data_IF_319948618179
#
_entry.id   IF_319948618179
#
_cell.length_a   1.000
_cell.length_b   1.000
_cell.length_c   1.000
_cell.angle_alpha   90.00
_cell.angle_beta   90.00
_cell.angle_gamma   90.00
#
_symmetry.space_group_name_H-M   'P 1'
#
loop_
_entity.id
_entity.type
_entity.pdbx_description
1 polymer ?
#
# COMPACT_ATOMS: atom_id res chain seq x y z
N UNK A 1 19.07 -5.16 24.65
CA UNK A 1 19.30 -4.67 23.47
C UNK A 1 18.64 -4.77 22.55
N UNK A 2 18.45 -3.66 21.63
CA UNK A 2 17.45 -3.16 20.79
C UNK A 2 17.65 -4.14 19.71
N UNK A 3 16.42 -4.75 19.28
CA UNK A 3 16.69 -6.25 17.91
C UNK A 3 16.36 -5.23 17.28
N UNK A 4 16.60 -5.47 15.86
CA UNK A 4 16.65 -4.41 14.72
C UNK A 4 15.44 -4.90 14.32
N UNK A 5 14.89 -3.94 13.17
CA UNK A 5 13.96 -3.19 12.78
C UNK A 5 13.60 -4.69 11.77
N UNK A 6 12.38 -5.40 11.70
CA UNK A 6 11.97 -6.04 10.39
C UNK A 6 10.71 -5.69 9.77
N UNK A 7 10.58 -6.16 8.52
CA UNK A 7 9.37 -6.35 7.84
C UNK A 7 8.68 -7.76 8.35
N UNK A 8 7.22 -7.61 8.71
CA UNK A 8 6.73 -8.23 8.60
C UNK A 8 5.36 -8.23 8.18
N UNK A 9 4.36 -9.28 8.01
CA UNK A 9 3.03 -9.19 7.52
C UNK A 9 2.04 -9.29 8.17
N UNK A 10 1.15 -9.43 8.44
CA UNK A 10 -0.19 -9.07 9.55
C UNK A 10 -1.30 -10.30 9.31
N UNK A 11 -2.29 -10.33 10.13
CA UNK A 11 -3.03 -11.03 10.25
C UNK A 11 -3.93 -11.26 8.55
N UNK A 12 -3.94 -10.08 8.29
CA UNK A 12 -4.60 -9.66 6.85
C UNK A 12 -3.44 -9.48 5.87
N UNK A 13 -2.38 -10.09 5.66
CA UNK A 13 -1.51 -9.73 4.87
C UNK A 13 -0.84 -8.56 4.33
N UNK A 14 -0.92 -7.76 5.28
CA UNK A 14 -0.67 -6.27 5.07
C UNK A 14 0.95 -6.08 5.77
N UNK A 15 1.53 -5.45 5.08
CA UNK A 15 3.54 -5.35 5.34
C UNK A 15 3.37 -4.30 6.00
N UNK A 16 3.55 -4.51 7.38
CA UNK A 16 4.48 -4.08 8.40
C UNK A 16 5.78 -3.27 8.99
N UNK A 17 6.69 -2.97 9.56
CA UNK A 17 7.18 -2.74 10.42
C UNK A 17 7.71 -2.78 11.79
N UNK A 18 8.14 -3.64 12.39
CA UNK A 18 8.26 -4.73 13.58
C UNK A 18 9.18 -3.96 14.61
N UNK A 19 9.27 -2.81 14.97
CA UNK A 19 10.10 -1.69 15.33
C UNK A 19 10.77 -1.99 17.20
N UNK A 20 11.89 -1.74 17.52
CA UNK A 20 12.09 -1.55 18.98
C UNK A 20 12.46 -0.27 19.51
N UNK A 21 11.24 0.24 20.11
CA UNK A 21 11.15 1.30 21.20
C UNK A 21 11.31 1.17 22.57
N UNK A 22 11.28 2.74 23.04
CA UNK A 22 11.86 2.30 24.65
C UNK A 22 10.38 2.19 24.99
N UNK A 23 10.34 0.95 26.12
CA UNK A 23 8.89 0.26 26.48
C UNK A 23 8.39 -1.24 25.97
N UNK A 24 9.03 -1.32 24.74
CA UNK A 24 8.92 -2.66 23.60
C UNK A 24 9.53 -2.97 22.27
N UNK A 25 8.59 -3.73 21.61
CA UNK A 25 8.07 -3.71 20.45
C UNK A 25 7.06 -3.33 19.89
N UNK A 26 6.60 -2.86 18.83
CA UNK A 26 5.76 -2.39 17.85
C UNK A 26 5.46 -2.19 16.63
N UNK A 27 4.43 -2.26 16.50
CA UNK A 27 3.81 -2.93 15.05
C UNK A 27 3.82 -1.43 14.05
N UNK A 28 4.45 -0.50 13.21
CA UNK A 28 4.37 0.58 12.14
C UNK A 28 3.64 0.21 10.90
N UNK A 29 2.19 1.12 10.72
CA UNK A 29 1.73 0.41 9.32
C UNK A 29 2.35 1.25 8.24
N UNK A 30 2.43 0.37 6.84
CA UNK A 30 3.32 1.20 6.21
C UNK A 30 2.43 1.30 4.74
N UNK A 31 2.49 2.64 4.39
CA UNK A 31 2.00 2.80 3.19
C UNK A 31 2.23 2.49 1.97
N UNK A 32 1.55 2.25 0.49
CA UNK A 32 2.44 1.44 -0.93
C UNK A 32 3.77 2.15 -0.92
N UNK A 33 4.05 3.66 -0.88
CA UNK A 33 5.25 4.22 -1.15
C UNK A 33 6.58 3.45 -0.42
N UNK A 34 6.57 3.00 0.98
CA UNK A 34 7.21 2.59 1.92
C UNK A 34 7.18 1.27 1.13
N UNK A 35 6.69 0.49 0.74
CA UNK A 35 6.37 -0.85 0.47
C UNK A 35 6.97 -1.36 -0.62
N UNK A 36 6.86 -0.40 -1.90
CA UNK A 36 7.57 -0.38 -2.90
C UNK A 36 9.02 -0.29 -3.05
N UNK A 37 9.41 0.91 -2.06
CA UNK A 37 10.69 0.75 -1.85
C UNK A 37 12.07 0.15 -1.16
N UNK A 38 11.30 -0.27 -0.28
CA UNK A 38 11.52 -1.68 0.55
C UNK A 38 11.70 -3.28 -0.44
N UNK A 39 10.10 -3.58 -1.14
CA UNK A 39 10.07 -4.59 -1.81
C UNK A 39 10.79 -4.64 -3.09
N UNK A 40 10.65 -3.32 -3.89
CA UNK A 40 11.33 -3.53 -5.40
C UNK A 40 12.24 -2.93 -5.43
N UNK A 41 12.78 -2.09 -4.85
CA UNK A 41 13.96 -1.41 -4.67
C UNK A 41 15.71 -1.97 -3.94
N UNK A 42 14.90 -2.34 -2.31
CA UNK A 42 15.79 -3.01 -2.26
C UNK A 42 15.74 -4.31 -1.76
N UNK A 43 14.92 -5.12 -2.63
CA UNK A 43 15.08 -6.53 -2.44
C UNK A 43 14.36 -7.04 -1.23
N UNK A 44 13.83 -6.57 -0.28
CA UNK A 44 13.39 -7.12 1.25
C UNK A 44 12.14 -7.82 1.13
N UNK A 45 12.31 -9.06 1.90
CA UNK A 45 10.87 -10.06 1.69
C UNK A 45 10.84 -9.59 3.01
N UNK A 46 9.36 -10.64 3.81
CA UNK A 46 9.16 -10.97 5.16
C UNK A 46 10.07 -11.58 5.95
N UNK A 47 10.24 -10.86 7.10
CA UNK A 47 11.08 -11.03 8.27
C UNK A 47 12.63 -10.78 7.74
N UNK A 48 12.85 -10.13 6.98
CA UNK A 48 14.29 -9.12 6.35
C UNK A 48 14.34 -7.92 6.95
N UNK A 49 15.77 -8.35 7.58
CA UNK A 49 15.81 -6.79 8.48
C UNK A 49 16.21 -5.42 7.57
N UNK A 50 15.21 -4.22 7.79
CA UNK A 50 15.37 -3.00 7.51
C UNK A 50 16.46 -2.02 7.72
N UNK A 51 16.99 -1.65 6.97
CA UNK A 51 17.97 -0.83 7.42
C UNK A 51 17.48 0.20 8.34
N UNK A 52 17.57 0.63 9.16
CA UNK A 52 17.07 1.34 10.65
C UNK A 52 17.05 3.27 10.09
N UNK A 53 18.02 3.42 8.83
CA UNK A 53 17.86 5.09 8.77
C UNK A 53 16.65 5.49 8.14
N UNK A 54 15.80 4.09 7.42
CA UNK A 54 14.83 4.70 6.40
C UNK A 54 13.28 4.37 7.35
N UNK A 55 13.23 3.82 8.79
CA UNK A 55 12.19 4.21 9.67
C UNK A 55 11.87 5.59 10.09
N UNK A 56 12.76 6.18 10.31
CA UNK A 56 12.45 7.76 10.87
C UNK A 56 12.05 8.74 9.75
N UNK A 57 13.52 8.12 8.72
CA UNK A 57 12.27 9.00 7.30
C UNK A 57 10.91 8.55 6.88
N UNK A 58 10.29 7.37 7.18
CA UNK A 58 8.85 7.16 6.44
C UNK A 58 8.30 7.33 7.78
N UNK A 59 8.48 7.65 8.87
CA UNK A 59 7.58 8.30 9.47
C UNK A 59 7.35 9.54 9.56
N UNK A 60 8.74 10.05 9.32
CA UNK A 60 9.23 11.97 8.70
C UNK A 60 7.99 12.06 7.49
N UNK A 61 7.78 11.39 6.53
CA UNK A 61 7.20 11.52 5.37
C UNK A 61 5.23 11.38 5.70
N UNK A 62 5.29 10.28 6.73
CA UNK A 62 3.71 10.00 6.71
C UNK A 62 3.50 8.75 5.85
N UNK A 63 4.40 7.94 5.62
CA UNK A 63 4.66 6.77 4.85
C UNK A 63 4.27 5.36 6.05
N UNK A 64 4.88 5.95 7.49
CA UNK A 64 4.93 4.77 8.48
C UNK A 64 4.14 5.12 9.41
N UNK A 65 3.49 4.88 10.05
CA UNK A 65 2.58 5.15 11.57
C UNK A 65 1.96 4.19 12.28
N UNK A 66 2.05 4.45 13.58
CA UNK A 66 1.22 3.91 14.55
C UNK A 66 -0.38 3.96 14.76
N UNK A 67 -1.21 3.33 14.29
CA UNK A 67 -2.69 2.76 14.20
C UNK A 67 -3.33 3.83 15.31
N UNK A 68 -2.93 3.94 16.60
CA UNK A 68 -2.94 5.01 17.78
C UNK A 68 -2.30 5.96 18.33
N UNK A 69 -1.19 6.35 17.72
CA UNK A 69 -0.16 7.45 18.46
C UNK A 69 -0.49 8.55 17.12
N UNK A 70 -0.52 9.91 17.64
CA UNK A 70 -0.55 11.60 16.80
C UNK A 70 0.73 11.73 16.75
N UNK A 71 1.42 11.48 17.78
CA UNK A 71 2.82 12.61 18.14
C UNK A 71 3.70 11.42 17.39
N UNK A 72 3.76 11.89 16.00
CA UNK A 72 4.85 11.61 15.11
C UNK A 72 6.47 11.91 15.46
N UNK A 73 6.79 13.03 16.06
CA UNK A 73 7.49 13.73 16.26
C UNK A 73 8.92 13.00 18.01
N UNK A 74 8.04 12.68 18.94
CA UNK A 74 8.20 11.85 19.87
C UNK A 74 8.69 10.43 19.55
N UNK A 75 8.01 10.10 18.27
CA UNK A 75 8.26 8.37 17.80
C UNK A 75 9.75 8.55 17.27
N UNK A 76 10.06 9.77 16.22
CA UNK A 76 11.09 9.77 15.21
C UNK A 76 12.36 10.22 16.34
N UNK A 77 11.97 10.61 17.15
CA UNK A 77 13.39 11.05 18.53
C UNK A 77 14.01 9.78 19.37
N UNK A 78 12.93 8.62 19.28
CA UNK A 78 13.17 7.24 20.24
C UNK A 78 13.94 6.54 18.84
N UNK A 79 13.43 6.47 17.46
CA UNK A 79 13.94 5.82 16.57
C UNK A 79 15.08 5.73 16.05
N UNK A 80 16.19 5.07 15.94
CA UNK A 80 17.44 4.93 15.59
C UNK A 80 17.58 5.20 14.20
N UNK A 81 18.20 6.59 13.88
CA UNK A 81 18.88 6.79 12.94
C UNK A 81 20.06 6.17 12.11
N UNK A 82 21.16 5.88 13.53
CA UNK A 82 22.33 5.27 13.54
C UNK A 82 22.11 4.16 12.79
N UNK A 83 23.25 4.21 11.40
CA UNK A 83 23.74 3.05 10.67
C UNK A 83 24.62 3.11 9.35
N UNK A 84 25.05 1.98 8.99
CA UNK A 84 25.84 2.20 7.95
C UNK A 84 25.03 1.47 6.85
N UNK A 85 24.85 2.84 5.34
CA UNK A 85 23.79 2.23 4.59
C UNK A 85 25.27 1.88 3.41
N UNK A 86 24.74 0.74 2.78
CA UNK A 86 25.44 0.05 1.40
C UNK A 86 24.41 1.23 0.57
N UNK A 87 25.52 1.22 -0.64
CA UNK A 87 25.61 2.58 -1.81
C UNK A 87 24.18 2.06 -2.34
N UNK A 88 23.65 0.85 -2.22
CA UNK A 88 22.32 0.86 -3.11
C UNK A 88 21.35 1.25 -2.40
N UNK A 89 20.99 0.76 -0.57
CA UNK A 89 20.07 1.83 -0.23
C UNK A 89 20.18 2.78 0.12
N UNK A 90 21.47 3.06 0.01
CA UNK A 90 21.75 4.65 -0.05
C UNK A 90 21.31 5.67 -0.77
N UNK A 91 21.31 5.12 -1.95
CA UNK A 91 20.81 5.21 -3.44
C UNK A 91 19.10 5.29 -3.76
N UNK A 92 18.72 4.26 -2.98
CA UNK A 92 17.40 4.09 -2.86
C UNK A 92 16.26 5.29 -1.66
N UNK A 93 17.38 5.43 -0.53
CA UNK A 93 16.99 6.55 0.46
C UNK A 93 16.77 7.84 -0.16
N UNK A 94 17.93 8.10 -0.65
CA UNK A 94 18.03 9.87 -1.49
C UNK A 94 16.98 9.78 -2.72
N UNK A 95 16.67 8.70 -3.81
CA UNK A 95 15.62 8.53 -4.52
C UNK A 95 14.26 8.98 -3.92
N UNK A 96 14.18 8.37 -2.67
CA UNK A 96 12.65 7.95 -2.07
C UNK A 96 12.22 9.60 -1.37
N UNK A 97 13.08 10.25 -1.14
CA UNK A 97 13.17 11.38 -0.71
C UNK A 97 12.64 12.57 -1.35
N UNK A 98 13.98 12.83 -2.45
CA UNK A 98 13.63 13.66 -4.01
C UNK A 98 12.46 13.28 -4.64
N UNK A 99 12.00 11.84 -4.82
CA UNK A 99 11.44 12.21 -5.82
C UNK A 99 9.71 11.95 -5.27
N UNK A 100 9.58 11.78 -3.75
CA UNK A 100 8.51 11.85 -3.17
C UNK A 100 7.61 13.27 -3.48
N UNK A 101 6.27 13.90 -3.23
CA UNK A 101 6.08 14.62 -2.53
C UNK A 101 5.47 14.85 -1.13
N UNK A 102 6.51 15.80 -0.59
CA UNK A 102 6.20 16.18 0.79
C UNK A 102 5.27 16.87 1.34
N UNK A 103 4.45 16.56 1.87
CA UNK A 103 3.49 18.00 2.76
C UNK A 103 3.85 18.72 3.54
N UNK A 104 3.64 19.94 3.02
CA UNK A 104 4.10 21.16 3.76
C UNK A 104 4.41 20.99 5.22
N UNK A 105 3.55 20.66 6.09
CA UNK A 105 3.46 20.28 7.25
C UNK A 105 4.30 19.28 7.47
N UNK A 106 4.78 18.69 6.76
CA UNK A 106 5.92 17.78 7.02
C UNK A 106 7.49 17.75 6.76
N UNK A 107 7.25 19.00 6.22
CA UNK A 107 8.69 19.21 5.56
C UNK A 107 10.02 19.39 6.83
N UNK A 108 9.44 20.09 7.60
CA UNK A 108 10.24 20.33 8.96
C UNK A 108 10.79 18.74 9.48
N UNK A 109 9.92 18.40 9.73
CA UNK A 109 10.28 17.24 9.96
C UNK A 109 11.31 15.81 9.24
N UNK A 110 10.74 16.14 7.87
CA UNK A 110 11.59 15.46 6.79
C UNK A 110 12.90 15.77 6.93
N UNK A 111 13.18 17.34 7.08
CA UNK A 111 14.89 17.74 7.28
C UNK A 111 15.27 17.49 8.71
N UNK A 112 14.52 17.44 9.71
CA UNK A 112 15.29 16.65 10.46
C UNK A 112 15.57 15.44 10.87
N UNK A 113 14.92 14.73 10.23
CA UNK A 113 14.97 13.48 10.14
C UNK A 113 16.09 13.03 8.87
N UNK A 114 16.21 13.87 7.62
CA UNK A 114 17.22 13.86 6.60
C UNK A 114 18.92 13.89 7.30
N UNK A 115 18.68 15.01 8.18
CA UNK A 115 20.05 15.45 9.12
C UNK A 115 20.63 14.89 9.91
N UNK A 116 19.66 14.11 10.27
CA UNK A 116 20.05 12.89 11.61
C UNK A 116 20.53 11.53 10.70
N UNK A 117 20.33 11.37 9.30
CA UNK A 117 20.48 9.98 8.87
C UNK A 117 22.15 10.29 8.11
N UNK A 118 22.30 9.08 7.62
CA UNK A 118 23.62 8.98 6.65
C UNK A 118 23.58 9.65 5.36
N UNK A 119 22.39 10.43 4.53
CA UNK A 119 22.60 10.82 3.77
C UNK A 119 22.34 12.54 3.93
N UNK A 120 22.71 13.12 4.86
CA UNK A 120 22.19 14.98 5.60
C UNK A 120 22.91 15.36 4.41
N UNK A 121 24.52 14.89 4.01
CA UNK A 121 25.20 15.59 3.43
C UNK A 121 25.13 15.69 1.90
N UNK A 122 23.87 14.97 1.50
CA UNK A 122 24.02 14.77 -0.09
C UNK A 122 22.81 14.89 -0.56
N UNK A 123 21.56 15.59 0.46
CA UNK A 123 20.44 15.44 0.25
C UNK A 123 19.98 17.05 0.78
N UNK A 124 19.90 17.97 -0.33
CA UNK A 124 19.52 19.43 0.23
C UNK A 124 18.30 20.02 0.15
N UNK A 125 18.23 20.98 1.40
CA UNK A 125 16.67 21.40 1.38
C UNK A 125 16.19 21.80 0.08
N UNK A 126 16.91 22.36 -0.90
CA UNK A 126 16.30 22.53 -1.83
C UNK A 126 16.09 21.08 -3.34
N UNK A 127 16.45 20.06 -3.27
CA UNK A 127 15.73 18.57 -3.57
C UNK A 127 14.54 18.12 -3.10
N UNK A 128 14.32 18.90 -2.34
CA UNK A 128 13.01 18.30 -1.76
C UNK A 128 12.08 19.49 -1.84
N UNK A 129 10.72 18.06 -2.94
CA UNK A 129 9.62 18.40 -3.47
C UNK A 129 8.48 18.65 -2.68
N UNK A 130 8.49 19.92 -1.72
CA UNK A 130 7.71 20.31 -0.65
C UNK A 130 6.20 20.61 -1.63
N UNK A 131 5.03 20.12 -1.31
CA UNK A 131 3.57 20.45 -1.93
C UNK A 131 2.92 21.34 -1.22
N UNK A 132 2.83 22.11 -1.40
CA UNK A 132 1.40 22.89 -0.43
C UNK A 132 0.15 22.02 -0.67
N UNK A 133 -0.72 21.46 0.49
CA UNK A 133 -1.51 21.17 0.25
C UNK A 133 -2.67 21.97 0.68
N UNK A 134 -3.54 21.87 -0.39
CA UNK A 134 -4.59 22.96 -0.19
C UNK A 134 -5.50 22.68 0.94
N UNK A 135 -5.38 24.28 1.81
CA UNK A 135 -5.84 24.63 2.76
C UNK A 135 -7.33 23.69 3.18
N UNK A 136 -7.57 23.13 4.22
CA UNK A 136 -8.84 22.51 4.99
C UNK A 136 -9.94 23.75 4.10
N UNK A 137 -11.19 23.64 3.16
CA UNK A 137 -12.12 24.50 3.53
C UNK A 137 -12.67 25.17 4.53
N UNK A 138 -13.08 26.30 4.30
CA UNK A 138 -12.90 27.18 6.04
C UNK A 138 -14.71 26.38 6.54
N UNK A 139 -15.19 25.80 6.02
CA UNK A 139 -16.31 24.68 6.63
C UNK A 139 -15.71 23.49 7.73
N UNK A 140 -14.49 23.28 7.32
CA UNK A 140 -13.85 21.70 8.19
C UNK A 140 -12.98 22.27 9.58
N UNK A 141 -12.34 23.56 9.64
CA UNK A 141 -11.65 24.37 10.48
C UNK A 141 -12.79 24.28 11.68
N UNK A 142 -12.26 23.73 12.41
CA UNK A 142 -12.85 23.90 14.39
C UNK A 142 -13.34 25.14 14.30
N UNK A 143 -14.63 25.74 14.84
CA UNK A 143 -14.59 26.48 15.73
C UNK A 143 -13.93 27.18 16.40
N UNK A 144 -12.22 27.43 16.27
CA UNK A 144 -11.59 28.23 17.07
C UNK A 144 -11.88 29.58 17.86
N UNK A 145 -12.08 29.63 18.94
CA UNK A 145 -12.72 30.87 19.28
C UNK A 145 -12.17 32.48 19.27
N UNK A 146 -12.25 32.81 18.15
CA UNK A 146 -12.75 34.20 17.86
C UNK A 146 -11.61 34.84 18.08
N UNK A 147 -10.17 34.99 17.41
CA UNK A 147 -9.12 36.06 16.66
C UNK A 147 -9.79 36.64 15.01
N UNK A 148 -10.19 37.88 15.43
CA UNK A 148 -10.65 39.11 14.50
C UNK A 148 -9.09 39.02 13.60
N UNK A 149 -8.90 38.74 12.21
CA UNK A 149 -7.73 39.41 11.79
C UNK A 149 -8.53 39.75 10.14
N UNK A 150 -8.46 41.00 9.95
CA UNK A 150 -8.03 41.98 8.84
C UNK A 150 -6.73 41.27 7.94
N UNK A 151 -6.61 40.68 7.25
CA UNK A 151 -6.09 41.43 5.91
C UNK A 151 -6.16 41.16 4.97
N UNK A 152 -6.23 41.76 3.05
CA UNK A 152 -6.52 41.77 2.61
C UNK A 152 -4.69 41.14 1.50
N UNK A 153 -4.30 40.26 1.00
CA UNK A 153 -3.33 40.86 -0.07
C UNK A 153 -3.87 39.34 -1.20
N UNK A 154 -3.21 40.52 -2.74
CA UNK A 154 -3.39 40.20 -3.95
C UNK A 154 -3.26 38.71 -4.44
N UNK A 155 -4.02 38.63 -6.16
CA UNK A 155 -4.07 38.04 -6.67
C UNK A 155 -2.59 38.06 -7.13
N UNK A 156 -1.67 36.54 -7.43
CA UNK A 156 -1.10 36.12 -8.56
C UNK A 156 -1.58 35.58 -9.82
N UNK A 157 -1.52 35.44 -10.85
CA UNK A 157 -1.88 35.12 -12.19
C UNK A 157 -0.95 33.65 -12.12
N UNK A 158 -1.94 32.62 -12.28
CA UNK A 158 -1.49 31.28 -12.41
C UNK A 158 -0.95 31.18 -14.35
N UNK A 159 -0.48 30.11 -14.80
CA UNK A 159 -0.35 30.36 -16.14
C UNK A 159 -1.33 29.37 -16.89
N UNK A 160 -1.93 30.07 -18.02
CA UNK A 160 -3.04 29.15 -18.50
C UNK A 160 -2.36 27.90 -19.38
N UNK A 161 -2.47 26.70 -18.63
CA UNK A 161 -2.28 25.38 -19.81
C UNK A 161 -3.46 25.07 -20.43
N UNK A 162 -3.09 24.29 -21.63
CA UNK A 162 -4.44 24.46 -22.50
C UNK A 162 -5.81 23.61 -22.02
N UNK A 163 -6.90 24.36 -21.50
CA UNK A 163 -7.75 23.56 -20.89
C UNK A 163 -8.54 22.30 -22.05
N UNK A 164 -8.24 21.32 -21.57
CA UNK A 164 -9.02 20.31 -22.14
C UNK A 164 -10.47 20.16 -22.06
N UNK A 165 -11.22 20.00 -23.15
CA UNK A 165 -12.96 20.17 -23.03
C UNK A 165 -13.44 19.11 -21.55
N UNK A 166 -13.91 20.56 -21.02
CA UNK A 166 -14.79 20.08 -19.19
C UNK A 166 -15.50 18.74 -20.10
N UNK A 167 -15.36 17.63 -20.17
CA UNK A 167 -15.69 16.51 -19.53
C UNK A 167 -17.60 16.98 -18.73
N UNK A 168 -18.46 16.38 -19.31
CA UNK A 168 -20.06 16.48 -19.14
C UNK A 168 -20.20 16.15 -17.28
N UNK A 169 -20.92 16.29 -16.75
CA UNK A 169 -21.17 15.22 -15.44
C UNK A 169 -21.55 13.96 -15.66
N UNK A 170 -22.50 13.94 -16.72
CA UNK A 170 -23.36 12.61 -17.21
C UNK A 170 -22.15 11.74 -17.69
N UNK A 171 -20.73 12.08 -18.43
CA UNK A 171 -19.68 11.67 -18.36
C UNK A 171 -19.03 10.91 -17.47
N UNK A 172 -18.51 11.76 -16.64
CA UNK A 172 -18.25 11.53 -15.40
C UNK A 172 -18.25 10.04 -14.70
N UNK A 173 -19.87 10.43 -14.63
CA UNK A 173 -20.98 9.45 -13.35
C UNK A 173 -20.48 8.09 -14.24
N UNK A 174 -20.63 8.06 -15.26
CA UNK A 174 -20.62 6.66 -16.77
C UNK A 174 -19.17 6.34 -16.69
N UNK A 175 -18.45 6.95 -16.85
CA UNK A 175 -16.93 6.56 -16.28
C UNK A 175 -16.91 5.75 -15.11
N UNK A 176 -17.26 6.22 -14.07
CA UNK A 176 -16.95 5.97 -12.54
C UNK A 176 -17.68 4.70 -12.27
N UNK A 177 -19.03 4.88 -13.17
CA UNK A 177 -19.68 3.15 -12.64
C UNK A 177 -19.34 2.03 -13.47
N UNK A 178 -17.81 2.22 -14.45
CA UNK A 178 -17.18 1.04 -14.82
C UNK A 178 -16.52 0.57 -13.23
N UNK A 179 -16.45 0.75 -12.70
CA UNK A 179 -15.38 0.24 -10.95
C UNK A 179 -16.68 -0.47 -10.97
N UNK A 180 -16.33 -1.93 -10.41
CA UNK A 180 -17.01 -3.20 -10.10
C UNK A 180 -17.43 -2.61 -8.30
N UNK A 181 -18.72 -2.80 -8.60
CA UNK A 181 -19.52 -2.69 -6.96
C UNK A 181 -19.37 -0.81 -6.74
N UNK A 182 -19.32 -0.35 -7.56
CA UNK A 182 -19.74 1.31 -7.86
C UNK A 182 -21.24 1.52 -8.71
N UNK A 183 -22.30 1.70 -8.22
CA UNK A 183 -23.44 1.53 -9.32
C UNK A 183 -23.71 3.03 -9.44
N UNK A 184 -25.08 3.38 -10.06
CA UNK A 184 -24.92 4.52 -10.20
C UNK A 184 -25.20 5.84 -9.12
N UNK A 185 -25.95 5.13 -8.25
CA UNK A 185 -26.09 6.35 -6.63
C UNK A 185 -25.04 6.33 -6.28
N UNK A 186 -23.83 5.59 -6.04
CA UNK A 186 -21.90 6.04 -5.63
C UNK A 186 -21.56 6.58 -6.54
N UNK A 187 -21.69 6.31 -7.82
CA UNK A 187 -20.49 7.62 -8.86
C UNK A 187 -21.75 9.02 -8.76
N UNK A 188 -23.06 9.08 -8.50
CA UNK A 188 -23.26 10.46 -8.62
C UNK A 188 -22.73 10.86 -7.01
N UNK A 189 -22.83 10.39 -6.24
CA UNK A 189 -22.51 10.93 -4.87
C UNK A 189 -20.75 11.06 -4.84
N UNK A 190 -19.96 10.20 -5.84
CA UNK A 190 -18.51 10.32 -5.52
C UNK A 190 -18.22 11.61 -6.65
N UNK A 191 -19.26 12.01 -8.04
CA UNK A 191 -18.76 13.26 -8.90
C UNK A 191 -19.34 14.56 -8.08
N UNK A 192 -20.45 14.55 -7.25
CA UNK A 192 -20.51 15.39 -6.10
C UNK A 192 -19.80 15.78 -5.35
N UNK A 193 -19.23 15.03 -5.01
CA UNK A 193 -17.90 15.02 -3.71
C UNK A 193 -16.64 15.65 -4.40
N UNK A 194 -17.00 15.99 -5.82
CA UNK A 194 -15.48 16.69 -6.71
C UNK A 194 -15.16 15.12 -7.50
N UNK A 195 -15.84 14.75 -7.06
CA UNK A 195 -14.12 13.48 -7.99
C UNK A 195 -14.62 13.52 -9.79
N UNK A 196 -13.41 13.88 -10.39
CA UNK A 196 -13.56 14.77 -12.15
C UNK A 196 -13.09 13.69 -12.77
N UNK A 197 -12.60 12.36 -11.92
CA UNK A 197 -11.87 11.41 -14.03
C UNK A 197 -11.54 10.12 -12.49
N UNK A 198 -11.03 9.31 -13.26
CA UNK A 198 -10.90 7.75 -12.83
C UNK A 198 -9.17 7.95 -12.30
N UNK A 199 -8.00 8.68 -12.94
CA UNK A 199 -7.01 9.42 -12.75
C UNK A 199 -7.17 10.17 -11.52
N UNK A 200 -7.93 10.62 -11.12
CA UNK A 200 -8.39 11.79 -10.34
C UNK A 200 -8.08 10.99 -8.69
N UNK A 201 -9.61 9.60 -9.13
CA UNK A 201 -9.70 9.06 -7.69
C UNK A 201 -8.84 7.95 -7.56
N UNK A 202 -8.11 7.99 -8.44
CA UNK A 202 -6.95 6.54 -8.42
C UNK A 202 -5.42 7.15 -7.37
N UNK A 203 -5.65 8.36 -7.72
CA UNK A 203 -4.44 9.02 -6.61
C UNK A 203 -5.28 9.31 -5.58
N UNK A 204 -6.28 9.44 -5.36
CA UNK A 204 -7.04 9.59 -4.05
C UNK A 204 -7.07 9.10 -2.90
N UNK A 205 -7.00 9.24 -1.60
CA UNK A 205 -6.99 8.19 -0.63
C UNK A 205 -8.13 8.01 0.37
N UNK A 206 -8.63 6.97 0.41
CA UNK A 206 -9.89 6.17 0.78
C UNK A 206 -10.68 7.09 2.60
N UNK A 207 -9.61 7.36 3.18
CA UNK A 207 -10.09 8.36 4.17
C UNK A 207 -10.79 9.41 3.92
N UNK A 208 -10.27 10.22 2.68
CA UNK A 208 -10.50 11.69 1.97
C UNK A 208 -12.63 11.54 1.57
N UNK A 209 -11.77 10.16 0.76
CA UNK A 209 -13.53 9.92 0.14
C UNK A 209 -14.42 9.34 1.19
N UNK A 210 -14.22 8.97 2.47
CA UNK A 210 -15.15 9.02 3.18
C UNK A 210 -16.01 9.86 3.74
N UNK A 211 -15.17 10.78 4.02
CA UNK A 211 -16.19 12.49 4.39
C UNK A 211 -17.37 12.60 3.13
N UNK A 212 -17.43 12.25 1.87
CA UNK A 212 -18.36 12.35 1.09
C UNK A 212 -20.04 11.61 1.57
N UNK A 213 -21.47 12.23 2.04
CA UNK A 213 -22.19 11.82 2.16
C UNK A 213 -22.64 10.26 2.04
N UNK A 214 -23.02 9.05 2.43
CA UNK A 214 -23.01 7.77 2.23
C UNK A 214 -22.25 6.92 1.45
N UNK A 215 -20.78 7.64 1.47
CA UNK A 215 -19.81 6.79 1.05
C UNK A 215 -19.14 6.38 2.38
N UNK A 216 -18.93 5.37 2.69
CA UNK A 216 -18.19 4.49 3.68
C UNK A 216 -16.78 4.23 3.17
N UNK A 217 -15.64 4.24 4.34
CA UNK A 217 -14.34 4.00 3.78
C UNK A 217 -13.91 2.72 3.21
N UNK A 218 -14.95 1.66 3.27
CA UNK A 218 -14.74 0.42 2.62
C UNK A 218 -14.96 1.08 1.25
N UNK A 219 -16.41 1.63 0.82
CA UNK A 219 -16.61 1.80 -0.97
C UNK A 219 -15.81 2.82 -1.46
N UNK A 220 -14.71 3.79 -0.80
CA UNK A 220 -14.22 4.67 -1.03
C UNK A 220 -12.73 3.86 -1.18
N UNK A 221 -12.07 2.71 -0.59
CA UNK A 221 -11.24 1.84 -0.92
C UNK A 221 -11.62 1.00 -1.76
N UNK A 222 -12.56 0.42 -2.47
CA UNK A 222 -13.41 -0.14 -3.30
C UNK A 222 -13.01 0.77 -4.93
N UNK A 223 -13.42 2.21 -4.20
CA UNK A 223 -13.49 3.06 -5.57
C UNK A 223 -12.42 3.07 -5.99
N UNK A 224 -11.35 3.07 -5.18
CA UNK A 224 -9.66 3.95 -5.25
C UNK A 224 -9.21 2.67 -6.09
N UNK A 225 -9.25 1.25 -5.40
CA UNK A 225 -8.27 0.47 -6.07
C UNK A 225 -8.92 -0.06 -7.46
N UNK A 226 -10.34 -0.14 -7.22
CA UNK A 226 -11.25 -0.63 -9.24
C UNK A 226 -10.60 0.87 -9.94
N UNK A 227 -10.77 1.69 -9.68
CA UNK A 227 -9.66 3.06 -10.14
C UNK A 227 -8.31 2.97 -10.70
N UNK A 228 -7.68 2.28 -9.65
CA UNK A 228 -6.26 1.94 -10.55
C UNK A 228 -6.23 0.65 -10.97
N UNK A 229 -7.50 -0.10 -11.19
CA UNK A 229 -7.20 -1.27 -12.20
C UNK A 229 -7.64 -0.39 -13.33
N UNK A 230 -8.40 -0.05 -13.99
CA UNK A 230 -8.75 0.59 -15.00
C UNK A 230 -8.09 1.49 -15.91
N UNK A 231 -7.61 2.43 -14.71
CA UNK A 231 -6.77 3.33 -15.60
C UNK A 231 -4.69 2.62 -15.84
N UNK A 232 -4.81 0.69 -15.48
CA UNK A 232 -3.44 0.29 -15.74
C UNK A 232 -2.65 0.83 -14.77
N UNK A 233 -3.06 0.96 -13.50
CA UNK A 233 -2.06 1.07 -12.09
C UNK A 233 -2.03 -0.22 -12.09
N UNK A 234 -2.68 -0.39 -11.47
CA UNK A 234 -3.06 -1.94 -11.10
C UNK A 234 -3.42 -2.73 -11.91
N UNK A 235 -2.94 -4.60 -11.73
CA UNK A 235 -3.24 -5.95 -12.76
C UNK A 235 -4.45 -6.03 -12.02
N UNK A 236 -5.83 -6.37 -12.88
CA UNK A 236 -7.14 -6.50 -12.29
C UNK A 236 -7.29 -7.47 -11.37
N UNK A 237 -8.20 -7.19 -10.56
CA UNK A 237 -7.93 -8.27 -9.34
C UNK A 237 -8.83 -9.91 -9.93
N UNK A 238 -9.44 -10.18 -11.18
CA UNK A 238 -9.94 -11.45 -11.38
C UNK A 238 -8.81 -11.67 -12.51
N UNK A 239 -8.25 -10.98 -13.40
CA UNK A 239 -6.77 -11.63 -14.01
C UNK A 239 -5.75 -11.95 -12.88
N UNK A 240 -5.62 -11.42 -11.87
CA UNK A 240 -4.63 -11.69 -10.62
C UNK A 240 -5.21 -13.05 -10.20
N UNK A 241 -5.99 -13.00 -10.23
CA UNK A 241 -6.82 -14.53 -9.44
C UNK A 241 -6.67 -15.63 -10.34
N UNK A 242 -7.27 -15.32 -11.94
CA UNK A 242 -6.91 -16.17 -12.42
C UNK A 242 -5.40 -16.38 -12.86
N UNK A 243 -4.29 -15.81 -13.12
CA UNK A 243 -3.45 -15.98 -12.96
C UNK A 243 -2.40 -17.14 -11.53
N UNK A 244 -3.11 -16.90 -10.47
CA UNK A 244 -2.93 -17.18 -8.95
C UNK A 244 -3.94 -18.67 -8.57
N UNK A 245 -4.88 -18.65 -9.61
CA UNK A 245 -5.06 -19.87 -9.41
C UNK A 245 -5.83 -21.24 -10.59
N UNK A 246 -5.33 -20.69 -11.75
CA UNK A 246 -5.40 -21.12 -13.17
C UNK A 246 -7.16 -21.25 -12.80
N UNK A 247 -7.90 -20.89 -12.90
CA UNK A 247 -9.67 -20.58 -12.37
C UNK A 247 -10.05 -19.77 -13.41
N UNK A 248 -10.77 -19.68 -14.58
CA UNK A 248 -11.58 -18.75 -15.62
C UNK A 248 -11.85 -17.49 -14.34
N UNK A 249 -11.95 -16.00 -14.86
CA UNK A 249 -12.37 -14.62 -14.23
C UNK A 249 -13.82 -14.85 -14.40
N UNK A 250 -14.29 -15.82 -15.37
CA UNK A 250 -16.00 -16.07 -15.27
C UNK A 250 -16.64 -16.36 -13.62
N UNK A 251 -15.69 -17.18 -13.16
CA UNK A 251 -16.00 -17.39 -11.56
C UNK A 251 -15.87 -16.67 -10.61
N UNK A 252 -14.91 -15.67 -10.73
CA UNK A 252 -14.74 -14.69 -9.90
C UNK A 252 -15.34 -13.29 -10.14
N UNK A 253 -16.10 -13.03 -11.30
CA UNK A 253 -16.43 -11.63 -11.45
C UNK A 253 -18.02 -11.84 -10.75
N UNK A 254 -18.72 -12.57 -10.56
CA UNK A 254 -19.87 -12.17 -9.05
C UNK A 254 -19.55 -12.46 -8.43
N UNK A 255 -18.41 -12.87 -7.50
CA UNK A 255 -18.35 -12.89 -6.23
C UNK A 255 -17.17 -11.62 -5.85
N UNK A 256 -16.39 -11.37 -6.71
CA UNK A 256 -15.71 -9.98 -6.90
C UNK A 256 -16.92 -8.88 -6.81
N UNK A 257 -17.78 -8.72 -7.62
CA UNK A 257 -18.83 -7.96 -7.83
C UNK A 257 -19.38 -7.53 -6.86
N UNK A 258 -19.91 -8.76 -5.58
CA UNK A 258 -20.75 -8.54 -4.67
C UNK A 258 -19.85 -8.37 -3.29
N UNK A 259 -18.76 -9.09 -3.31
CA UNK A 259 -17.73 -8.45 -1.95
C UNK A 259 -17.51 -6.32 -2.54
N UNK A 260 -17.43 -6.05 -3.74
CA UNK A 260 -17.04 -4.73 -3.61
C UNK A 260 -18.82 -3.93 -3.47
N UNK A 261 -19.71 -4.22 -3.81
CA UNK A 261 -20.74 -4.03 -3.60
C UNK A 261 -21.01 -3.84 -2.06
N UNK A 262 -20.11 -4.59 -1.68
CA UNK A 262 -20.41 -4.31 0.15
C UNK A 262 -19.30 -3.41 1.17
N UNK A 263 -18.47 -3.14 -0.12
CA UNK A 263 -17.61 -2.21 0.90
C UNK A 263 -15.91 -3.06 0.97
N UNK A 264 -15.67 -4.12 0.63
CA UNK A 264 -15.02 -4.96 0.45
C UNK A 264 -14.05 -5.15 -0.88
N UNK A 265 -12.62 -4.24 -0.78
CA UNK A 265 -11.80 -3.58 -1.38
C UNK A 265 -10.94 -5.15 -1.96
N UNK A 266 -10.99 -5.16 -3.63
CA UNK A 266 -9.68 -6.19 -4.31
C UNK A 266 -8.75 -6.71 -3.44
N UNK A 267 -7.79 -6.11 -2.81
CA UNK A 267 -6.45 -6.32 -1.97
C UNK A 267 -6.95 -7.14 -1.16
N UNK A 268 -8.79 -7.07 -0.61
CA UNK A 268 -9.02 -8.06 0.92
C UNK A 268 -9.40 -9.27 0.36
N UNK A 269 -10.15 -9.11 -0.87
CA UNK A 269 -10.73 -10.03 -1.38
C UNK A 269 -9.85 -11.06 -2.34
N UNK A 270 -9.05 -10.79 -3.18
CA UNK A 270 -7.96 -11.55 -3.51
C UNK A 270 -7.27 -12.89 -2.74
N UNK A 271 -7.11 -12.56 -1.33
CA UNK A 271 -6.46 -13.63 -0.76
C UNK A 271 -7.57 -14.74 -0.27
N UNK A 272 -9.02 -14.05 0.14
CA UNK A 272 -9.73 -14.97 0.30
C UNK A 272 -10.28 -15.87 -0.88
N UNK A 273 -10.65 -15.54 -1.69
CA UNK A 273 -11.20 -16.04 -3.14
C UNK A 273 -10.24 -17.14 -3.71
N UNK A 274 -8.60 -16.96 -3.80
CA UNK A 274 -7.85 -17.54 -3.75
C UNK A 274 -7.98 -18.72 -3.48
N UNK A 275 -8.18 -18.72 -1.88
CA UNK A 275 -8.01 -20.01 -0.99
C UNK A 275 -9.65 -20.54 -1.32
N UNK A 276 -10.69 -20.04 -1.47
CA UNK A 276 -12.21 -20.37 -1.87
C UNK A 276 -12.11 -20.97 -3.14
N UNK A 277 -11.45 -20.83 -4.36
CA UNK A 277 -12.03 -21.29 -5.24
C UNK A 277 -10.95 -21.74 -6.14
N UNK A 278 -9.43 -21.99 -5.46
CA UNK A 278 -8.13 -21.99 -6.19
C UNK A 278 -7.86 -23.29 -5.43
N UNK A 279 -6.88 -24.13 -6.39
CA UNK A 279 -6.16 -25.00 -5.95
C UNK A 279 -5.72 -25.26 -4.31
N UNK A 280 -5.30 -25.70 -3.43
CA UNK A 280 -4.81 -26.09 -2.08
C UNK A 280 -3.46 -26.47 -2.37
N UNK A 281 -2.59 -26.32 -1.15
CA UNK A 281 -1.03 -27.55 -1.59
C UNK A 281 -1.34 -28.85 -1.47
N UNK A 282 -3.07 -28.95 -1.02
CA UNK A 282 -2.77 -30.33 -1.25
C UNK A 282 -3.16 -31.14 -2.69
N UNK A 283 -3.57 -30.25 -3.53
CA UNK A 283 -3.40 -30.86 -4.81
C UNK A 283 -2.17 -30.43 -5.82
N UNK A 284 -1.61 -30.20 -4.87
CA UNK A 284 0.08 -30.27 -5.61
C UNK A 284 -0.04 -31.94 -5.56
N UNK A 285 0.36 -32.49 -6.59
CA UNK A 285 1.34 -33.91 -7.13
C UNK A 285 2.53 -34.32 -6.36
N UNK A 286 3.02 -33.62 -5.90
CA UNK A 286 4.75 -33.88 -5.24
C UNK A 286 4.43 -34.11 -3.68
N UNK A 287 2.94 -33.44 -3.33
CA UNK A 287 3.27 -33.52 -1.63
C UNK A 287 2.22 -34.18 -0.98
N UNK A 288 2.94 -34.70 0.00
CA UNK A 288 1.96 -35.78 0.43
C UNK A 288 1.14 -35.09 1.78
N UNK A 289 -0.15 -35.83 1.86
CA UNK A 289 -0.91 -34.94 2.85
C UNK A 289 -0.04 -34.72 4.32
N UNK A 290 0.77 -35.23 4.86
CA UNK A 290 1.41 -35.26 5.94
C UNK A 290 2.37 -33.33 5.61
N UNK A 291 2.80 -33.39 4.59
CA UNK A 291 3.64 -32.28 3.98
C UNK A 291 2.77 -31.17 3.91
N UNK A 292 0.90 -31.26 3.45
CA UNK A 292 0.71 -30.52 3.11
C UNK A 292 0.26 -30.06 4.28
N UNK A 293 -0.32 -30.51 5.78
CA UNK A 293 -0.47 -30.00 6.71
C UNK A 293 0.29 -29.38 7.16
N UNK A 294 1.99 -29.90 7.21
CA UNK A 294 2.76 -28.75 7.67
C UNK A 294 3.29 -27.59 7.00
N UNK A 295 3.08 -27.55 5.76
CA UNK A 295 2.88 -25.92 4.86
C UNK A 295 2.16 -25.51 5.29
N UNK A 296 0.36 -25.81 5.26
CA UNK A 296 -0.18 -25.13 5.73
C UNK A 296 -0.56 -24.56 7.21
N UNK A 297 0.17 -24.99 8.27
CA UNK A 297 0.37 -24.39 9.68
C UNK A 297 1.02 -23.80 9.60
N UNK A 298 2.32 -23.67 8.19
CA UNK A 298 3.91 -22.51 7.92
C UNK A 298 2.77 -21.48 7.17
N UNK A 299 1.33 -21.25 7.05
CA UNK A 299 0.88 -20.53 6.28
C UNK A 299 1.25 -20.52 4.23
N UNK A 300 1.64 -21.53 3.70
CA UNK A 300 1.64 -22.35 2.88
C UNK A 300 -0.31 -22.79 2.38
N UNK A 301 -0.33 -22.31 2.07
CA UNK A 301 -2.09 -22.83 1.80
C UNK A 301 -2.37 -23.00 0.51
N UNK A 302 -2.08 -22.51 -0.81
CA UNK A 302 -2.08 -22.68 -2.18
C UNK A 302 -0.62 -22.72 -3.07
N UNK A 303 -1.15 -23.04 -4.13
CA UNK A 303 0.48 -23.80 -4.84
C UNK A 303 1.08 -21.99 -5.27
N UNK A 304 0.53 -21.16 -5.05
CA UNK A 304 1.18 -19.61 -5.85
C UNK A 304 1.93 -18.97 -4.18
N UNK A 305 1.56 -19.59 -2.72
CA UNK A 305 2.59 -19.45 -1.67
C UNK A 305 3.75 -20.25 -2.29
N UNK A 306 3.55 -21.63 -2.10
CA UNK A 306 4.58 -22.33 -2.79
C UNK A 306 5.48 -21.11 -4.31
N UNK A 307 4.98 -21.28 -4.84
CA UNK A 307 6.02 -20.31 -6.15
C UNK A 307 6.60 -19.37 -5.62
N UNK A 308 5.86 -18.13 -5.07
CA UNK A 308 6.36 -16.96 -4.39
C UNK A 308 7.38 -17.41 -3.28
N UNK A 309 7.01 -18.73 -2.35
CA UNK A 309 8.29 -18.54 -1.46
C UNK A 309 9.87 -18.94 -1.98
N UNK A 310 10.83 -18.67 -1.06
CA UNK A 310 12.06 -19.25 -1.64
C UNK A 310 12.57 -20.79 -1.14
N UNK A 311 13.33 -21.34 -1.47
CA UNK A 311 14.15 -22.35 -1.42
C UNK A 311 14.40 -22.75 0.30
N UNK A 312 15.15 -21.61 1.06
CA UNK A 312 15.50 -22.11 2.04
C UNK A 312 14.14 -21.65 3.17
N UNK A 313 12.99 -20.86 2.71
CA UNK A 313 11.93 -20.81 3.76
C UNK A 313 10.89 -21.96 3.69
N UNK A 314 10.73 -22.63 2.77
CA UNK A 314 10.07 -24.04 2.56
C UNK A 314 11.10 -25.09 2.50
N UNK A 315 12.34 -25.27 3.02
CA UNK A 315 12.92 -26.07 3.75
C UNK A 315 13.19 -26.08 5.65
N UNK A 316 12.58 -24.70 5.81
CA UNK A 316 12.25 -24.67 7.17
C UNK A 316 11.15 -25.35 8.06
N UNK A 317 10.54 -25.84 6.73
CA UNK A 317 8.91 -26.40 6.78
C UNK A 317 9.25 -27.88 7.53
N UNK A 318 8.85 -27.75 8.35
CA UNK A 318 8.65 -29.57 9.22
C UNK A 318 8.90 -30.73 7.80
N UNK A 319 9.31 -31.54 7.40
CA UNK A 319 9.48 -32.59 6.82
C UNK A 319 9.74 -32.30 5.03
N UNK A 320 10.02 -30.93 4.67
CA UNK A 320 10.00 -30.31 3.98
C UNK A 320 11.89 -30.11 3.58
N UNK A 321 12.47 -31.11 3.23
CA UNK A 321 13.94 -31.24 2.52
C UNK A 321 14.16 -30.72 1.30
N UNK A 322 15.55 -30.13 1.35
CA UNK A 322 15.80 -28.89 0.20
C UNK A 322 15.71 -29.97 -1.23
N UNK A 323 15.65 -31.10 -1.67
CA UNK A 323 15.29 -31.18 -2.47
C UNK A 323 13.85 -31.72 -2.87
N UNK A 324 13.21 -31.89 -1.57
CA UNK A 324 11.59 -32.42 -1.66
C UNK A 324 11.11 -30.89 -1.83
N UNK A 325 11.52 -29.25 -1.58
CA UNK A 325 10.96 -28.61 -1.88
C UNK A 325 11.47 -28.11 -2.87
N UNK A 326 12.44 -28.20 -3.65
CA UNK A 326 12.49 -28.04 -5.27
C UNK A 326 11.27 -28.59 -5.84
N UNK A 327 11.55 -29.91 -5.20
CA UNK A 327 10.39 -30.76 -6.45
C UNK A 327 8.64 -30.34 -6.53
N UNK A 328 8.55 -29.88 -5.40
CA UNK A 328 7.08 -29.18 -4.72
C UNK A 328 7.07 -28.09 -5.26
N UNK A 329 7.93 -27.28 -5.43
CA UNK A 329 8.04 -25.91 -6.51
C UNK A 329 7.65 -25.93 -7.50
N UNK A 330 8.48 -26.99 -8.55
CA UNK A 330 8.76 -27.46 -9.80
C UNK A 330 7.42 -28.50 -9.67
N UNK A 331 6.54 -28.72 -9.30
CA UNK A 331 5.33 -29.26 -9.67
C UNK A 331 4.19 -27.76 -8.81
N UNK A 332 4.39 -27.47 -8.35
CA UNK A 332 3.16 -25.89 -8.38
C UNK A 332 3.16 -25.30 -9.43
N UNK A 333 4.87 -25.17 -9.58
CA UNK A 333 4.90 -23.97 -11.43
C UNK A 333 4.10 -24.70 -12.55
N UNK A 334 3.96 -26.33 -12.38
CA UNK A 334 3.33 -27.06 -13.88
C UNK A 334 1.96 -26.93 -13.66
N UNK A 335 1.38 -26.81 -12.41
CA UNK A 335 -0.09 -26.42 -12.52
C UNK A 335 -0.36 -25.20 -13.07
N UNK A 336 -0.01 -24.13 -13.13
CA UNK A 336 -0.01 -22.84 -14.33
C UNK A 336 0.06 -22.83 -15.28
N UNK A 337 1.54 -23.51 -15.80
CA UNK A 337 2.07 -23.97 -17.45
C UNK A 337 1.29 -24.74 -18.22
N UNK A 338 0.56 -25.45 -17.88
CA UNK A 338 -0.74 -26.68 -18.27
C UNK A 338 -1.82 -26.29 -19.11
N UNK A 339 -1.97 -25.20 -18.48
CA UNK A 339 -3.49 -24.27 -19.18
C UNK A 339 -3.12 -23.11 -20.17
#
# INVERSE_FOLDING_TARGET
>A
MRQPTRLIRDSVDRLKLEVSLPGGRYQLSLDDRAIIVLTDRLGLAERDTVPEPFVPVFVAMGDAWFPNQRDADAIIDDLSADGTLSPNERSALISYVTDSNIAERNSERVRVAIDRSPIGDEVSAEDLQIVDLPSLPDSLKPDEPGEKSDNSVEAKQESIAPEEPAKTESDIVSELERIPGIGPQRANQLAEGGMTSLESLSDSRPGYLADIEGITEGIAAVAVEGAREIVGRTKPADERLRDQTGVSESVFDPALASLAASGVPASEAVPKLRLLYGPTVADIDAVTGQQAYFLYESGYQTPYDIIQASQEELTDVYQVGSATAAEIQSAARSMFDAR
#
